data_IF_965204933941
#
_entry.id   IF_965204933941
#
_cell.length_a   1.000
_cell.length_b   1.000
_cell.length_c   1.000
_cell.angle_alpha   90.00
_cell.angle_beta   90.00
_cell.angle_gamma   90.00
#
_symmetry.space_group_name_H-M   'P 1'
#
loop_
_entity.id
_entity.type
_entity.pdbx_description
1 polymer ?
#
# COMPACT_ATOMS: atom_id res chain seq x y z
N UNK A 1 -33.40 22.40 -3.12
CA UNK A 1 -33.13 23.44 -1.96
C UNK A 1 -32.68 24.84 -2.65
N UNK A 2 -32.72 25.82 -3.32
CA UNK A 2 -31.85 26.99 -4.26
C UNK A 2 -31.10 27.93 -3.25
N UNK A 3 -29.53 27.68 -3.25
CA UNK A 3 -28.92 28.36 -2.33
C UNK A 3 -28.34 29.61 -3.07
N UNK A 4 -28.83 31.18 -2.75
CA UNK A 4 -28.34 32.54 -3.58
C UNK A 4 -26.96 32.27 -3.22
N UNK A 5 -26.19 32.54 -4.28
CA UNK A 5 -24.67 32.62 -4.23
C UNK A 5 -24.40 34.13 -4.65
N UNK A 6 -23.43 34.84 -3.68
CA UNK A 6 -23.38 36.63 -4.70
C UNK A 6 -21.63 35.86 -4.63
N UNK A 7 -21.30 35.15 -4.91
CA UNK A 7 -19.51 34.81 -6.38
C UNK A 7 -20.09 35.81 -7.13
N UNK A 8 -18.54 36.43 -7.74
CA UNK A 8 -18.44 37.43 -8.73
C UNK A 8 -17.44 37.05 -9.25
N UNK A 9 -16.64 35.92 -9.23
CA UNK A 9 -15.49 34.72 -9.74
C UNK A 9 -16.38 33.50 -10.35
N UNK A 10 -15.98 33.28 -11.93
CA UNK A 10 -16.41 32.13 -11.95
C UNK A 10 -15.82 31.21 -11.64
N UNK A 11 -16.01 29.91 -10.90
CA UNK A 11 -15.55 28.95 -10.77
C UNK A 11 -15.17 27.89 -12.10
N UNK A 12 -13.90 27.31 -12.18
CA UNK A 12 -13.62 27.07 -13.51
C UNK A 12 -13.11 25.62 -13.37
N UNK A 13 -13.50 24.56 -12.23
CA UNK A 13 -13.63 23.39 -12.09
C UNK A 13 -14.13 23.25 -10.89
N UNK A 14 -15.31 22.80 -11.36
CA UNK A 14 -15.72 21.50 -10.49
C UNK A 14 -14.85 20.88 -8.93
N UNK A 15 -15.53 20.90 -7.61
CA UNK A 15 -15.03 20.22 -6.44
C UNK A 15 -14.79 18.78 -6.87
N UNK A 16 -13.56 18.19 -6.68
CA UNK A 16 -12.93 17.20 -6.60
C UNK A 16 -13.68 16.23 -5.91
N UNK A 17 -13.63 14.91 -5.86
CA UNK A 17 -13.71 13.74 -4.73
C UNK A 17 -12.64 14.08 -3.29
N UNK A 18 -13.37 14.52 -2.30
CA UNK A 18 -13.07 14.61 -0.96
C UNK A 18 -12.30 13.71 -0.15
N UNK A 19 -12.28 12.50 -0.12
CA UNK A 19 -11.78 11.52 -0.28
C UNK A 19 -11.21 10.69 -1.13
N UNK A 20 -10.81 11.02 -2.59
CA UNK A 20 -10.13 10.57 -3.72
C UNK A 20 -8.97 10.11 -3.48
N UNK A 21 -8.11 10.65 -2.28
CA UNK A 21 -7.05 10.40 -1.69
C UNK A 21 -6.63 8.95 -1.07
N UNK A 22 -7.91 8.51 -0.42
CA UNK A 22 -7.83 7.54 0.31
C UNK A 22 -8.17 6.35 -0.81
N UNK A 23 -8.86 6.67 -1.34
CA UNK A 23 -9.68 5.26 -2.11
C UNK A 23 -8.67 4.87 -3.24
N UNK A 24 -8.13 6.23 -3.60
CA UNK A 24 -7.03 5.77 -5.09
C UNK A 24 -5.67 5.31 -4.78
N UNK A 25 -5.73 5.91 -3.47
CA UNK A 25 -4.42 5.35 -3.02
C UNK A 25 -4.27 3.70 -2.21
N UNK A 26 -5.27 3.34 -2.19
CA UNK A 26 -5.67 1.88 -1.58
C UNK A 26 -5.80 0.88 -3.05
N UNK A 27 -6.74 1.59 -4.09
CA UNK A 27 -7.18 0.62 -5.17
C UNK A 27 -5.82 1.04 -5.91
N UNK A 28 -4.70 1.84 -5.77
CA UNK A 28 -3.90 1.09 -7.06
C UNK A 28 -2.18 0.16 -5.68
N UNK A 29 -2.97 0.31 -4.02
CA UNK A 29 -2.31 -0.62 -4.04
C UNK A 29 -2.54 -2.04 -4.02
N UNK A 30 -3.62 -2.58 -4.39
CA UNK A 30 -4.87 -3.38 -4.70
C UNK A 30 -4.67 -3.52 -5.76
N UNK A 31 -4.36 -2.88 -7.03
CA UNK A 31 -3.88 -3.08 -8.14
C UNK A 31 -2.62 -3.58 -8.99
N UNK A 32 -1.67 -2.57 -7.97
CA UNK A 32 -0.84 -3.13 -8.51
C UNK A 32 0.67 -3.35 -7.04
N UNK A 33 0.42 -2.11 -5.78
CA UNK A 33 1.93 -2.38 -5.73
C UNK A 33 1.93 -3.56 -4.93
N UNK A 34 0.44 -4.60 -4.26
CA UNK A 34 0.65 -5.59 -3.58
C UNK A 34 1.55 -6.59 -4.48
N UNK A 35 1.41 -6.75 -6.23
CA UNK A 35 2.25 -7.37 -6.82
C UNK A 35 3.85 -7.10 -6.83
N UNK A 36 3.95 -6.00 -7.14
CA UNK A 36 5.20 -5.36 -7.03
C UNK A 36 6.21 -5.66 -5.62
N UNK A 37 5.54 -6.23 -4.26
CA UNK A 37 5.82 -6.44 -3.23
C UNK A 37 6.38 -7.54 -3.43
N UNK A 38 6.00 -8.46 -4.10
CA UNK A 38 6.15 -9.94 -4.33
C UNK A 38 7.52 -9.94 -5.50
N UNK A 39 7.43 -9.16 -6.49
CA UNK A 39 8.52 -9.11 -7.44
C UNK A 39 9.40 -8.37 -7.16
N UNK A 40 9.32 -7.75 -6.35
CA UNK A 40 10.66 -6.93 -5.16
C UNK A 40 11.70 -8.51 -4.47
N UNK A 41 10.21 -8.67 -3.77
CA UNK A 41 11.36 -10.08 -2.74
C UNK A 41 11.73 -11.36 -4.06
N UNK A 42 10.93 -11.74 -4.69
CA UNK A 42 10.92 -13.00 -5.52
C UNK A 42 11.41 -12.85 -7.05
N UNK A 43 12.64 -13.88 -7.63
CA UNK A 43 12.47 -15.37 -7.32
C UNK A 43 13.67 -15.71 -5.67
N UNK A 44 12.91 -16.48 -5.18
CA UNK A 44 14.49 -16.76 -3.74
C UNK A 44 14.81 -18.26 -3.93
N UNK A 45 15.65 -18.05 -3.83
CA UNK A 45 16.75 -19.54 -3.99
C UNK A 45 17.25 -20.06 -2.45
N UNK A 46 17.32 -21.45 -3.16
CA UNK A 46 17.57 -22.14 -1.69
C UNK A 46 19.14 -21.96 -1.88
N UNK A 47 19.29 -22.30 -0.29
CA UNK A 47 21.10 -22.41 -0.30
C UNK A 47 22.23 -23.38 -1.03
N UNK A 48 21.82 -24.62 -1.86
CA UNK A 48 22.31 -25.28 -2.85
C UNK A 48 21.92 -24.49 -4.17
N UNK A 49 21.16 -23.32 -4.20
CA UNK A 49 20.94 -23.36 -6.01
C UNK A 49 20.02 -23.88 -6.24
N UNK A 50 19.63 -25.26 -6.32
CA UNK A 50 19.08 -26.13 -6.94
C UNK A 50 17.48 -25.76 -7.06
N UNK A 51 16.81 -24.98 -6.33
CA UNK A 51 14.84 -25.01 -6.02
C UNK A 51 14.81 -23.37 -6.22
N UNK A 52 14.45 -22.68 -6.63
CA UNK A 52 13.95 -21.52 -7.12
C UNK A 52 12.21 -21.26 -6.22
N UNK A 53 11.96 -20.46 -6.13
CA UNK A 53 10.08 -19.98 -5.24
C UNK A 53 10.02 -18.56 -6.29
N UNK A 54 9.16 -18.65 -7.09
CA UNK A 54 8.26 -17.47 -7.71
C UNK A 54 7.34 -17.20 -7.72
N UNK A 55 7.05 -15.86 -7.78
CA UNK A 55 5.39 -15.34 -7.82
C UNK A 55 4.75 -15.90 -9.38
N UNK A 56 3.75 -15.87 -8.57
CA UNK A 56 3.30 -15.97 -10.20
C UNK A 56 1.47 -15.36 -9.99
N UNK A 57 0.86 -15.07 -9.06
CA UNK A 57 0.12 -14.13 -8.66
C UNK A 57 -1.10 -13.84 -7.86
N UNK A 58 -1.87 -13.44 -7.07
CA UNK A 58 -2.86 -13.60 -6.18
C UNK A 58 -4.42 -12.95 -6.40
N UNK A 59 -4.82 -13.55 -5.24
CA UNK A 59 -6.32 -13.31 -5.45
C UNK A 59 -6.90 -13.06 -4.27
N UNK A 60 -7.69 -11.91 -3.83
CA UNK A 60 -8.63 -12.04 -2.68
C UNK A 60 -10.04 -12.46 -2.86
N UNK A 61 -10.21 -13.38 -1.95
CA UNK A 61 -11.31 -13.93 -1.99
C UNK A 61 -12.86 -13.06 -1.43
N UNK A 62 -13.87 -13.33 -1.59
CA UNK A 62 -14.92 -12.78 -0.74
C UNK A 62 -14.81 -12.25 1.08
N UNK A 63 -15.12 -10.98 1.10
CA UNK A 63 -15.20 -10.74 2.68
C UNK A 63 -16.11 -11.91 3.61
N UNK A 64 -15.43 -12.48 4.87
CA UNK A 64 -16.16 -13.10 5.58
C UNK A 64 -17.65 -12.29 6.00
N UNK A 65 -16.88 -11.40 6.15
CA UNK A 65 -18.52 -10.20 7.13
C UNK A 65 -19.02 -9.44 6.16
N UNK A 66 -19.74 -8.77 6.15
CA UNK A 66 -20.61 -7.47 5.87
C UNK A 66 -19.55 -6.80 6.99
N UNK A 67 -19.73 -4.66 5.93
CA UNK A 67 -19.15 -4.10 7.26
C UNK A 67 -20.21 -3.95 8.52
N UNK A 68 -21.47 -4.11 8.67
CA UNK A 68 -22.41 -3.97 9.74
C UNK A 68 -22.18 -5.17 10.58
N UNK A 69 -21.78 -7.06 10.07
CA UNK A 69 -21.71 -7.15 10.89
C UNK A 69 -19.78 -7.84 11.30
N UNK A 70 -19.08 -7.33 10.90
CA UNK A 70 -17.92 -6.80 11.24
C UNK A 70 -17.81 -6.03 12.68
N UNK A 71 -18.97 -4.93 12.14
CA UNK A 71 -19.08 -3.57 13.32
C UNK A 71 -20.08 -4.35 14.23
N UNK A 72 -20.75 -5.30 14.35
CA UNK A 72 -21.63 -5.95 15.47
C UNK A 72 -20.94 -7.13 15.74
N UNK A 73 -19.74 -7.52 15.29
CA UNK A 73 -19.02 -9.06 15.88
C UNK A 73 -17.78 -8.51 16.49
N UNK A 74 -17.21 -7.25 16.94
CA UNK A 74 -15.85 -6.96 17.08
C UNK A 74 -14.66 -7.44 16.25
N UNK A 75 -15.00 -7.54 14.79
CA UNK A 75 -14.71 -8.31 13.70
C UNK A 75 -13.95 -7.51 12.88
N UNK A 76 -12.70 -7.53 12.35
CA UNK A 76 -12.38 -7.12 11.56
C UNK A 76 -13.43 -7.55 9.74
N UNK A 77 -13.01 -6.28 8.89
CA UNK A 77 -13.78 -6.23 7.92
C UNK A 77 -12.87 -6.60 6.84
N UNK A 78 -12.50 -8.07 6.54
CA UNK A 78 -11.46 -8.39 5.62
C UNK A 78 -11.54 -9.61 4.99
N UNK A 79 -10.97 -9.60 3.67
CA UNK A 79 -10.98 -10.79 2.48
C UNK A 79 -9.54 -11.98 2.77
N UNK A 80 -9.90 -12.95 2.82
CA UNK A 80 -9.10 -14.00 2.64
C UNK A 80 -7.87 -13.79 1.25
N UNK A 81 -6.46 -13.50 1.47
CA UNK A 81 -5.49 -13.42 0.50
C UNK A 81 -4.95 -14.52 0.24
N UNK A 82 -5.13 -15.55 -1.21
CA UNK A 82 -4.06 -16.24 -1.49
C UNK A 82 -2.96 -15.63 -2.50
N UNK A 83 -1.80 -16.46 -2.41
CA UNK A 83 -0.92 -16.08 -2.99
C UNK A 83 -0.78 -17.41 -3.88
N UNK A 84 -0.12 -17.54 -5.22
CA UNK A 84 0.51 -18.53 -6.13
C UNK A 84 1.26 -18.65 -5.85
N UNK A 85 2.51 -19.47 -5.97
CA UNK A 85 3.79 -19.74 -5.83
C UNK A 85 3.99 -20.98 -6.55
N UNK A 86 4.86 -20.49 -7.47
CA UNK A 86 5.39 -21.75 -8.46
C UNK A 86 7.01 -22.09 -7.83
N UNK A 87 7.08 -23.30 -7.41
CA UNK A 87 8.67 -23.95 -6.76
C UNK A 87 9.51 -24.81 -8.19
N UNK A 88 10.18 -24.22 -8.79
CA UNK A 88 11.12 -24.75 -9.41
C UNK A 88 12.33 -25.46 -9.44
N UNK A 89 12.14 -26.62 -9.62
CA UNK A 89 13.42 -27.72 -8.92
C UNK A 89 14.00 -27.98 -10.52
N UNK A 90 15.33 -26.99 -10.73
CA UNK A 90 16.61 -27.08 -11.32
C UNK A 90 17.06 -28.21 -11.74
N UNK A 91 17.34 -29.45 -10.78
CA UNK A 91 17.47 -30.55 -10.78
C UNK A 91 16.81 -31.25 -11.72
N UNK A 92 15.74 -31.78 -11.34
CA UNK A 92 14.54 -32.68 -11.63
C UNK A 92 13.79 -32.04 -13.02
N UNK A 93 13.84 -30.45 -13.12
CA UNK A 93 12.91 -29.73 -14.12
C UNK A 93 11.71 -29.55 -13.76
N UNK A 94 11.27 -30.14 -12.63
CA UNK A 94 9.97 -30.18 -12.34
C UNK A 94 9.27 -29.06 -11.38
N UNK A 95 8.15 -28.71 -11.72
CA UNK A 95 7.56 -27.30 -11.63
C UNK A 95 6.38 -27.54 -10.60
N UNK A 96 6.08 -27.25 -9.52
CA UNK A 96 4.97 -27.12 -8.65
C UNK A 96 4.41 -25.83 -8.59
N UNK A 97 3.05 -25.37 -8.85
CA UNK A 97 2.18 -24.67 -8.98
C UNK A 97 1.62 -24.48 -7.30
N UNK A 98 1.42 -24.03 -6.79
CA UNK A 98 0.51 -23.77 -5.53
C UNK A 98 0.11 -22.70 -4.90
N UNK A 99 -1.01 -22.48 -5.05
CA UNK A 99 -1.85 -21.68 -3.92
C UNK A 99 -2.08 -21.87 -2.66
N UNK A 100 -1.47 -20.88 -1.99
CA UNK A 100 -0.92 -20.57 -0.45
C UNK A 100 -2.04 -19.88 0.12
N UNK A 101 -2.66 -19.84 1.15
CA UNK A 101 -3.14 -18.59 1.95
C UNK A 101 -2.35 -18.10 2.76
N UNK A 102 -2.46 -16.39 2.41
CA UNK A 102 -1.10 -15.81 2.94
C UNK A 102 -1.96 -14.76 3.95
N UNK A 103 -3.27 -14.88 4.35
CA UNK A 103 -3.14 -14.05 5.77
C UNK A 103 -5.02 -13.59 5.35
N UNK A 104 -5.89 -12.91 6.40
CA UNK A 104 -6.88 -11.98 5.98
C UNK A 104 -6.23 -10.55 5.70
N UNK A 105 -6.67 -9.78 4.65
CA UNK A 105 -6.50 -8.63 4.13
C UNK A 105 -7.54 -7.66 4.59
N UNK A 106 -7.62 -6.52 5.36
CA UNK A 106 -8.70 -5.63 6.18
C UNK A 106 -8.97 -5.08 4.61
N UNK A 107 -10.11 -4.63 4.06
CA UNK A 107 -10.69 -3.89 3.27
C UNK A 107 -11.16 -2.44 3.59
N UNK A 108 -10.64 -1.64 2.60
CA UNK A 108 -11.19 -0.07 2.95
C UNK A 108 -13.06 -0.31 2.47
N UNK A 109 -13.89 0.77 3.35
CA UNK A 109 -14.76 0.84 2.75
C UNK A 109 -14.93 1.91 1.53
N UNK A 110 -16.49 2.24 1.20
CA UNK A 110 -16.58 3.07 0.35
C UNK A 110 -16.59 4.67 0.96
N UNK A 111 -16.46 4.59 2.47
CA UNK A 111 -16.18 6.04 3.00
C UNK A 111 -14.50 6.29 2.97
N UNK A 112 -13.78 5.14 2.74
CA UNK A 112 -12.06 5.55 2.86
C UNK A 112 -11.87 5.17 4.03
N UNK A 113 -12.93 4.30 5.22
CA UNK A 113 -12.21 3.94 6.40
C UNK A 113 -11.90 2.16 6.67
N UNK A 114 -11.89 1.71 7.56
CA UNK A 114 -11.31 0.64 7.42
C UNK A 114 -12.45 -0.08 8.82
N UNK A 115 -12.57 -1.18 9.18
CA UNK A 115 -13.35 -1.46 10.39
C UNK A 115 -12.15 -2.94 10.89
N UNK A 116 -11.32 -2.20 12.27
CA UNK A 116 -10.96 -3.42 13.12
C UNK A 116 -11.27 -3.30 14.33
N UNK A 117 -11.62 -4.64 14.43
CA UNK A 117 -12.25 -5.20 15.73
C UNK A 117 -13.00 -4.43 16.14
N UNK A 118 -14.30 -4.55 14.87
CA UNK A 118 -15.55 -3.61 15.47
C UNK A 118 -15.49 -2.30 15.45
N UNK A 119 -14.52 -1.77 15.10
CA UNK A 119 -13.98 -0.12 15.65
C UNK A 119 -14.17 0.64 13.85
N UNK A 120 -14.55 1.47 13.66
CA UNK A 120 -13.87 2.42 12.32
C UNK A 120 -12.61 3.15 13.06
N UNK A 121 -11.72 2.72 11.35
CA UNK A 121 -10.70 4.08 11.83
C UNK A 121 -10.80 3.81 10.56
N UNK A 122 -9.35 5.56 10.39
CA UNK A 122 -8.87 6.00 8.82
C UNK A 122 -7.38 5.73 8.98
N UNK A 123 -7.05 5.83 8.33
CA UNK A 123 -5.20 5.96 7.96
C UNK A 123 -4.84 7.07 7.67
N UNK A 124 -4.38 8.03 8.55
CA UNK A 124 -3.99 9.24 7.82
C UNK A 124 -2.35 9.52 6.76
N UNK A 125 -2.42 10.25 5.96
CA UNK A 125 -1.32 10.31 4.88
C UNK A 125 -0.30 10.94 5.90
N UNK A 126 0.54 10.52 6.50
CA UNK A 126 2.40 11.51 6.66
C UNK A 126 2.86 12.20 5.77
N UNK A 127 3.54 13.25 6.06
CA UNK A 127 4.37 13.89 5.59
C UNK A 127 5.53 13.25 5.97
N UNK A 128 6.59 12.77 4.75
CA UNK A 128 7.94 12.41 5.20
C UNK A 128 8.53 12.81 4.16
N UNK A 129 9.71 13.05 4.79
CA UNK A 129 10.93 13.80 3.99
C UNK A 129 11.49 12.76 2.47
N UNK A 130 11.70 12.88 1.66
CA UNK A 130 11.70 12.04 0.55
C UNK A 130 13.08 11.89 0.65
N UNK A 131 13.54 10.39 -0.06
CA UNK A 131 14.85 10.40 0.06
C UNK A 131 15.34 10.94 -1.30
N UNK A 132 16.86 11.14 -0.84
CA UNK A 132 17.24 12.10 -1.70
C UNK A 132 18.49 12.68 -0.99
N UNK A 133 19.85 13.63 -2.29
CA UNK A 133 20.37 14.31 -1.39
C UNK A 133 20.10 15.80 -0.98
N UNK A 134 20.16 16.29 0.07
CA UNK A 134 20.08 17.77 0.69
C UNK A 134 20.90 18.33 1.11
N UNK A 135 20.90 19.90 0.73
CA UNK A 135 22.35 20.49 0.68
C UNK A 135 22.29 21.70 1.61
N UNK A 136 22.48 21.85 2.50
CA UNK A 136 22.70 22.79 3.47
C UNK A 136 23.39 23.78 3.87
N UNK A 137 23.39 25.31 4.12
CA UNK A 137 24.70 25.61 4.36
C UNK A 137 25.32 25.71 6.14
N UNK A 138 26.11 25.94 6.43
CA UNK A 138 26.60 25.58 7.84
C UNK A 138 27.74 26.84 8.04
N UNK A 139 26.88 27.74 8.59
CA UNK A 139 27.98 28.95 9.48
C UNK A 139 28.51 27.88 10.66
N UNK A 140 30.04 28.02 10.73
CA UNK A 140 30.87 27.93 11.78
C UNK A 140 30.64 29.19 13.02
N UNK A 141 30.99 28.68 14.42
CA UNK A 141 31.39 29.40 14.91
C UNK A 141 31.95 31.03 14.82
N UNK A 142 33.21 30.58 13.88
CA UNK A 142 33.91 31.95 13.05
C UNK A 142 33.65 32.78 12.14
N UNK A 143 32.27 32.64 11.64
CA UNK A 143 31.16 33.25 10.53
C UNK A 143 31.61 33.07 9.34
N UNK A 144 32.93 31.85 8.95
CA UNK A 144 32.99 31.27 7.98
C UNK A 144 32.07 30.15 7.19
N UNK A 145 31.00 30.47 6.02
CA UNK A 145 30.26 29.80 5.56
C UNK A 145 30.63 28.52 4.69
N UNK A 146 30.32 27.45 5.08
CA UNK A 146 30.35 26.11 4.77
C UNK A 146 29.12 25.69 4.11
N UNK A 147 29.17 24.66 3.28
CA UNK A 147 27.94 23.62 2.09
C UNK A 147 28.61 21.79 3.25
N UNK A 148 27.34 21.37 3.64
CA UNK A 148 26.99 20.15 4.31
C UNK A 148 25.89 19.63 3.01
N UNK A 149 26.32 18.54 3.30
CA UNK A 149 24.95 17.70 2.42
C UNK A 149 24.77 16.48 3.10
N UNK A 150 23.19 16.32 3.32
CA UNK A 150 22.49 14.38 4.08
C UNK A 150 22.06 14.00 3.18
N UNK A 151 22.90 12.99 2.54
CA UNK A 151 22.15 11.74 1.43
C UNK A 151 20.75 10.88 3.07
N UNK A 152 19.49 10.74 2.15
CA UNK A 152 18.48 10.42 3.10
C UNK A 152 18.06 8.59 1.82
N UNK A 153 18.78 7.61 2.62
CA UNK A 153 18.27 6.32 1.68
C UNK A 153 16.86 6.37 2.00
N UNK A 154 16.28 5.45 0.92
CA UNK A 154 14.92 4.99 0.96
C UNK A 154 14.33 4.03 1.85
N UNK A 155 15.06 3.04 1.87
CA UNK A 155 15.70 1.97 2.60
C UNK A 155 17.29 1.70 3.34
#
# INVERSE_FOLDING_TARGET
RTRRSFSRIKEVLDLPNLIEIQTDSYQRFLDQSLADVFKEMLPIDNFAGTKDLEFVGYEMKEPKYTIEEARAHDANYSAPLFVTFRLVDKESGELKTQEVFFGDFPLMTEMGTFIINGAERIIVSQLVRSPGTYFHPKVDKNGLESYGHTTIPNR
#
